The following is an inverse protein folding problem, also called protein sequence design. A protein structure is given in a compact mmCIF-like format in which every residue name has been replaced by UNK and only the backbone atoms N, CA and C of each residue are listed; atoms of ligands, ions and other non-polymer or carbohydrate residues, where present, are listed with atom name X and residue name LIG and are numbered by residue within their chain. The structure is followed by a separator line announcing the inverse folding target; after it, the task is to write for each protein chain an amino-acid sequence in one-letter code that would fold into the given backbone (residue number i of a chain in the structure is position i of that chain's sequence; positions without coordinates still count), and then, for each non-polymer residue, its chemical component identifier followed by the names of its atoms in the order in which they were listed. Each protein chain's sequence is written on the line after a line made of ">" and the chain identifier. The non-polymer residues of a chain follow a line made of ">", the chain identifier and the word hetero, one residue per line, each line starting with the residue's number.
data_IF_158979115469
#
_entry.id   IF_158979115469
#
_cell.length_a   1.000
_cell.length_b   1.000
_cell.length_c   1.000
_cell.angle_alpha   90.00
_cell.angle_beta   90.00
_cell.angle_gamma   90.00
#
_symmetry.space_group_name_H-M   'P 1'
#
loop_
_entity.id
_entity.type
_entity.pdbx_description
1 polymer ?
#
# COMPACT_ATOMS: atom_id res chain seq x y z
N UNK A 1 -41.82 -60.61 -40.16
CA UNK A 1 -43.03 -59.66 -39.99
C UNK A 1 -42.23 -58.42 -38.80
N UNK A 2 -41.64 -57.38 -39.26
CA UNK A 2 -41.78 -56.24 -37.94
C UNK A 2 -42.02 -55.21 -38.86
N UNK A 3 -42.98 -54.36 -38.05
CA UNK A 3 -43.14 -53.17 -38.64
C UNK A 3 -42.52 -52.25 -38.16
N UNK A 4 -42.10 -51.28 -38.89
CA UNK A 4 -41.45 -49.62 -38.67
C UNK A 4 -42.50 -48.35 -38.41
N UNK A 5 -42.24 -48.18 -37.27
CA UNK A 5 -42.72 -47.10 -36.65
C UNK A 5 -41.78 -45.47 -37.73
N UNK A 6 -42.66 -44.84 -38.12
CA UNK A 6 -42.02 -43.38 -38.86
C UNK A 6 -42.45 -42.19 -37.80
N UNK A 7 -41.46 -41.54 -37.06
CA UNK A 7 -41.49 -40.66 -36.18
C UNK A 7 -41.28 -39.09 -36.93
N UNK A 8 -42.35 -38.41 -37.07
CA UNK A 8 -42.47 -37.47 -37.90
C UNK A 8 -41.74 -36.61 -36.48
N UNK A 9 -40.47 -35.25 -36.34
CA UNK A 9 -39.96 -34.79 -35.67
C UNK A 9 -40.05 -33.50 -36.30
N UNK A 10 -41.66 -32.72 -35.74
CA UNK A 10 -42.03 -31.00 -35.89
C UNK A 10 -40.46 -30.16 -35.32
N UNK A 11 -39.66 -29.51 -35.89
CA UNK A 11 -38.80 -28.66 -36.06
C UNK A 11 -39.43 -27.35 -35.32
N UNK A 12 -39.53 -26.96 -34.07
CA UNK A 12 -39.89 -25.99 -33.87
C UNK A 12 -38.56 -24.77 -33.75
N UNK A 13 -38.95 -23.72 -34.27
CA UNK A 13 -37.75 -22.68 -34.45
C UNK A 13 -38.28 -21.74 -33.63
N UNK A 14 -37.11 -22.03 -32.07
CA UNK A 14 -37.66 -21.13 -31.09
C UNK A 14 -36.07 -20.04 -31.06
N UNK A 15 -36.98 -18.76 -31.55
CA UNK A 15 -36.15 -17.51 -31.31
C UNK A 15 -35.61 -17.22 -30.18
N UNK A 16 -34.24 -17.71 -29.75
CA UNK A 16 -33.99 -17.17 -28.62
C UNK A 16 -33.49 -15.61 -28.61
N UNK A 17 -33.98 -14.96 -28.06
CA UNK A 17 -33.81 -13.38 -28.02
C UNK A 17 -32.12 -13.69 -26.87
N UNK A 18 -31.47 -13.30 -27.51
CA UNK A 18 -30.35 -13.24 -26.10
C UNK A 18 -30.22 -11.42 -26.14
N UNK A 19 -30.61 -11.47 -24.54
CA UNK A 19 -30.83 -9.97 -24.04
C UNK A 19 -29.14 -9.96 -23.67
N UNK A 20 -28.44 -8.87 -24.17
CA UNK A 20 -27.51 -8.00 -24.56
C UNK A 20 -27.19 -7.99 -22.49
N UNK A 21 -26.10 -8.57 -22.09
CA UNK A 21 -25.71 -7.94 -20.57
C UNK A 21 -24.69 -6.72 -20.82
N UNK A 22 -25.48 -5.83 -19.84
CA UNK A 22 -24.45 -4.58 -20.37
C UNK A 22 -22.88 -5.30 -19.55
N UNK A 23 -22.07 -4.88 -20.31
CA UNK A 23 -20.81 -5.06 -20.25
C UNK A 23 -20.30 -4.53 -18.36
N UNK A 24 -20.26 -5.36 -17.28
CA UNK A 24 -19.72 -4.85 -16.34
C UNK A 24 -18.32 -3.85 -15.99
N UNK A 25 -18.11 -3.69 -16.83
CA UNK A 25 -16.18 -2.85 -17.52
C UNK A 25 -16.61 -1.61 -16.64
N UNK A 26 -17.52 -0.90 -17.61
CA UNK A 26 -18.34 0.04 -18.10
C UNK A 26 -18.57 1.30 -16.72
N UNK A 27 -19.12 0.64 -15.43
CA UNK A 27 -19.54 1.14 -14.79
C UNK A 27 -18.30 1.34 -13.35
N UNK A 28 -17.34 0.02 -13.46
CA UNK A 28 -16.27 0.49 -12.65
C UNK A 28 -15.04 1.60 -13.11
N UNK A 29 -15.13 1.56 -14.30
CA UNK A 29 -14.32 2.95 -14.89
C UNK A 29 -14.84 4.30 -14.70
N UNK A 30 -15.97 4.41 -14.78
CA UNK A 30 -16.93 5.43 -14.20
C UNK A 30 -17.11 5.66 -12.81
N UNK A 31 -17.03 5.15 -12.19
CA UNK A 31 -16.78 5.07 -10.55
C UNK A 31 -15.52 5.38 -10.00
N UNK A 32 -14.40 4.72 -10.98
CA UNK A 32 -12.80 5.26 -10.42
C UNK A 32 -12.44 6.52 -10.82
N UNK A 33 -13.00 7.39 -12.22
CA UNK A 33 -12.68 8.84 -12.68
C UNK A 33 -13.10 10.12 -11.00
N UNK A 34 -14.47 9.49 -10.51
CA UNK A 34 -15.07 10.40 -9.62
C UNK A 34 -14.48 10.24 -8.18
N UNK A 35 -13.57 9.31 -7.96
CA UNK A 35 -12.61 9.67 -6.39
C UNK A 35 -11.99 10.26 -6.29
N UNK A 36 -11.24 10.90 -7.67
CA UNK A 36 -9.75 11.46 -7.78
C UNK A 36 -10.33 13.14 -8.39
N UNK A 37 -9.80 14.15 -7.81
CA UNK A 37 -10.32 15.56 -8.13
C UNK A 37 -8.63 15.97 -8.74
N UNK A 38 -8.63 16.79 -10.41
CA UNK A 38 -7.15 17.51 -10.22
C UNK A 38 -7.60 18.73 -10.47
N UNK A 39 -6.84 19.56 -9.94
CA UNK A 39 -6.56 20.82 -9.45
C UNK A 39 -5.44 21.66 -10.71
N UNK A 40 -5.72 22.98 -11.60
CA UNK A 40 -4.93 23.28 -11.74
C UNK A 40 -3.68 24.41 -10.99
N UNK A 41 -4.35 24.52 -9.78
CA UNK A 41 -4.02 25.71 -8.85
C UNK A 41 -3.73 24.73 -7.22
N UNK A 42 -2.38 24.38 -7.02
CA UNK A 42 -1.98 23.78 -6.04
C UNK A 42 -0.56 23.84 -5.69
N UNK A 43 -0.06 23.15 -4.45
CA UNK A 43 1.16 23.03 -3.96
C UNK A 43 2.10 22.80 -5.00
N UNK A 44 3.68 23.43 -5.11
CA UNK A 44 4.46 23.04 -5.72
C UNK A 44 5.15 21.61 -5.37
N UNK A 45 4.79 21.25 -4.53
CA UNK A 45 5.31 20.05 -3.94
C UNK A 45 4.34 18.87 -4.20
N UNK A 46 3.30 19.13 -4.55
CA UNK A 46 1.49 17.99 -4.64
C UNK A 46 1.66 17.74 -6.16
N UNK A 47 1.12 16.92 -6.55
CA UNK A 47 0.68 16.24 -8.41
C UNK A 47 -0.43 17.21 -8.62
N UNK A 48 -1.15 18.12 -7.91
CA UNK A 48 -2.41 18.75 -8.32
C UNK A 48 -3.57 18.15 -8.56
N UNK A 49 -2.89 16.52 -7.93
CA UNK A 49 -3.95 15.18 -8.02
C UNK A 49 -4.50 15.11 -6.51
N UNK A 50 -6.46 15.29 -6.08
CA UNK A 50 -6.85 14.78 -4.60
C UNK A 50 -7.06 14.02 -4.73
N UNK A 51 -7.38 13.41 -3.24
CA UNK A 51 -8.44 12.19 -3.01
C UNK A 51 -8.71 12.38 -1.20
N UNK A 52 -9.97 13.02 -1.21
CA UNK A 52 -10.49 13.07 -0.20
C UNK A 52 -10.60 14.25 0.35
N UNK A 53 -10.07 15.74 -0.19
CA UNK A 53 -9.87 16.30 -0.30
C UNK A 53 -8.63 16.80 0.29
N UNK A 54 -7.83 15.90 0.21
CA UNK A 54 -6.05 16.14 0.36
C UNK A 54 -5.19 16.07 -0.74
N UNK A 55 -4.44 16.62 -0.78
CA UNK A 55 -3.58 16.98 -2.03
C UNK A 55 -2.55 15.68 -2.25
N UNK A 56 -2.08 14.81 -3.02
CA UNK A 56 -1.09 13.50 -3.30
C UNK A 56 0.25 14.61 -3.22
N UNK A 57 1.39 13.83 -2.62
CA UNK A 57 2.79 14.93 -2.45
C UNK A 57 3.52 14.65 -4.29
N UNK A 58 4.24 14.86 -4.32
CA UNK A 58 5.12 14.11 -5.44
C UNK A 58 6.07 12.94 -4.54
N UNK A 59 6.42 11.90 -5.47
CA UNK A 59 7.01 10.59 -5.06
C UNK A 59 8.62 11.12 -4.74
N UNK A 60 8.99 11.05 -3.66
CA UNK A 60 10.43 11.09 -3.50
C UNK A 60 11.05 10.17 -4.66
N UNK A 61 11.57 10.70 -5.98
CA UNK A 61 12.70 9.42 -6.56
C UNK A 61 14.14 9.02 -6.17
N UNK A 62 14.92 8.10 -6.76
CA UNK A 62 16.00 7.72 -6.69
C UNK A 62 17.11 8.00 -6.17
N UNK A 63 17.06 9.38 -6.58
CA UNK A 63 17.78 10.60 -6.16
C UNK A 63 18.05 10.82 -5.10
N UNK A 64 16.41 10.74 -3.89
CA UNK A 64 16.60 11.42 -2.85
C UNK A 64 16.75 10.13 -2.26
N UNK A 65 17.49 8.90 -2.39
CA UNK A 65 17.65 7.93 -1.58
C UNK A 65 18.79 8.13 -0.37
N UNK A 66 19.76 8.79 -0.67
CA UNK A 66 21.00 9.09 0.29
C UNK A 66 20.24 10.06 1.23
N UNK A 67 18.69 10.96 1.60
CA UNK A 67 18.19 10.88 2.73
C UNK A 67 17.30 10.38 3.46
N UNK A 68 17.10 9.10 3.00
CA UNK A 68 16.34 7.89 3.32
C UNK A 68 17.99 7.28 4.57
N UNK A 69 18.99 7.27 4.05
CA UNK A 69 20.04 6.69 4.78
C UNK A 69 21.11 7.68 5.61
N UNK A 70 20.57 9.15 5.94
CA UNK A 70 21.66 9.95 6.21
C UNK A 70 21.60 9.20 7.89
N UNK A 71 22.84 9.80 8.26
CA UNK A 71 23.32 9.36 9.37
C UNK A 71 22.39 9.89 11.04
N UNK A 72 22.36 11.25 10.59
CA UNK A 72 20.70 11.86 11.30
C UNK A 72 19.77 10.99 11.84
N UNK A 73 19.32 10.28 11.04
CA UNK A 73 17.98 9.56 10.94
C UNK A 73 17.23 8.89 11.93
N UNK A 74 18.21 8.02 12.94
CA UNK A 74 18.13 7.73 14.39
C UNK A 74 17.58 8.97 15.24
N UNK A 75 18.65 9.79 15.23
CA UNK A 75 18.19 10.93 16.31
C UNK A 75 17.21 11.56 15.91
N UNK A 76 16.87 12.51 14.65
CA UNK A 76 15.74 12.83 14.50
C UNK A 76 14.29 11.86 14.47
N UNK A 77 14.53 10.82 13.64
CA UNK A 77 12.92 10.21 13.77
C UNK A 77 12.85 8.87 14.78
N UNK A 78 13.86 8.74 15.80
CA UNK A 78 13.57 7.96 16.42
C UNK A 78 13.20 5.87 15.55
N UNK A 79 13.74 5.43 14.82
CA UNK A 79 13.49 4.67 14.06
C UNK A 79 13.57 3.20 15.05
N UNK A 80 14.86 3.23 16.00
CA UNK A 80 14.37 1.71 16.88
C UNK A 80 13.52 2.06 17.90
N UNK A 81 12.95 2.92 18.17
CA UNK A 81 11.59 3.29 18.49
C UNK A 81 10.37 2.83 18.05
N UNK A 82 10.77 3.08 16.84
CA UNK A 82 9.70 2.59 15.72
C UNK A 82 9.32 1.05 15.38
N UNK A 83 10.11 0.63 15.70
CA UNK A 83 10.38 -1.07 15.30
C UNK A 83 9.76 -1.55 16.47
N UNK A 84 10.08 -1.30 17.74
CA UNK A 84 10.20 -1.58 19.55
C UNK A 84 8.32 -1.37 19.20
N UNK A 85 7.77 -0.26 18.74
CA UNK A 85 5.85 -0.04 19.26
C UNK A 85 5.33 -0.71 17.95
N UNK A 86 6.18 -1.32 17.14
CA UNK A 86 5.34 -1.91 16.15
C UNK A 86 5.26 -3.96 16.60
N UNK A 87 6.17 -4.35 18.04
CA UNK A 87 5.76 -5.55 18.66
C UNK A 87 5.60 -6.87 17.58
N UNK A 88 6.95 -6.58 16.59
CA UNK A 88 7.44 -7.99 16.20
C UNK A 88 7.19 -8.74 16.67
N UNK A 89 7.28 -10.29 15.85
CA UNK A 89 7.33 -11.69 16.63
C UNK A 89 7.86 -12.39 15.46
N UNK A 90 8.61 -13.09 16.29
CA UNK A 90 9.59 -13.99 15.61
C UNK A 90 8.33 -15.26 14.54
N UNK A 91 8.50 -15.66 13.42
CA UNK A 91 7.60 -16.04 12.18
C UNK A 91 6.79 -14.62 11.63
N UNK A 92 6.75 -13.70 11.75
CA UNK A 92 5.86 -13.13 11.42
C UNK A 92 6.42 -12.49 9.21
N UNK A 93 5.41 -12.40 8.98
CA UNK A 93 5.61 -11.62 7.34
C UNK A 93 4.92 -10.40 7.92
N UNK A 94 6.26 -9.69 7.33
CA UNK A 94 5.72 -7.85 7.25
C UNK A 94 6.08 -7.49 6.09
N UNK A 95 5.32 -6.78 5.54
CA UNK A 95 5.41 -6.01 3.96
C UNK A 95 5.28 -4.38 4.59
N UNK A 96 6.72 -3.94 3.96
CA UNK A 96 7.00 -2.80 4.12
C UNK A 96 6.81 -2.04 2.54
N UNK A 97 6.28 -1.22 2.59
CA UNK A 97 5.15 -0.19 1.07
C UNK A 97 6.03 1.11 1.41
N UNK A 98 6.81 0.61 -0.02
CA UNK A 98 7.37 1.94 -0.13
C UNK A 98 8.71 2.39 0.43
N UNK A 99 9.23 0.51 0.38
CA UNK A 99 10.47 0.62 1.55
C UNK A 99 12.00 1.47 0.86
N UNK A 100 11.71 1.93 -0.51
CA UNK A 100 12.88 3.16 -0.74
C UNK A 100 13.58 2.01 -0.64
N UNK A 101 15.13 2.50 -0.09
CA UNK A 101 16.63 1.89 -0.03
C UNK A 101 16.38 0.62 0.65
N UNK A 102 15.18 0.77 1.36
CA UNK A 102 15.41 -1.13 2.44
C UNK A 102 15.65 -0.73 3.61
N UNK A 103 15.80 0.46 4.52
CA UNK A 103 16.85 1.04 5.72
C UNK A 103 15.23 0.67 7.16
N UNK A 104 14.00 0.93 6.86
CA UNK A 104 13.33 -0.23 8.02
C UNK A 104 13.53 -1.28 7.20
N UNK A 105 13.08 -1.92 6.16
CA UNK A 105 13.33 -3.52 5.89
C UNK A 105 13.99 -4.18 6.62
N UNK A 106 15.55 -3.67 6.68
CA UNK A 106 16.62 -3.99 7.23
C UNK A 106 16.44 -3.63 8.65
N UNK A 107 16.04 -2.85 9.39
CA UNK A 107 15.89 -2.83 10.60
C UNK A 107 14.95 -4.21 11.23
N UNK A 108 13.57 -4.27 10.79
CA UNK A 108 12.72 -5.16 10.70
C UNK A 108 12.84 -6.67 10.90
N UNK A 109 14.12 -7.02 10.19
CA UNK A 109 14.86 -8.10 9.66
C UNK A 109 14.90 -9.23 10.53
N UNK A 110 15.97 -8.61 11.80
CA UNK A 110 16.16 -9.64 12.76
C UNK A 110 15.30 -9.25 13.67
N UNK A 111 13.76 -8.78 14.18
CA UNK A 111 13.15 -9.34 14.73
C UNK A 111 12.26 -9.93 14.93
N UNK A 112 11.68 -10.70 13.56
CA UNK A 112 10.87 -11.25 13.43
C UNK A 112 11.36 -12.90 12.72
N UNK A 113 12.59 -13.05 13.14
CA UNK A 113 13.34 -14.20 13.25
C UNK A 113 12.84 -15.25 14.64
N UNK A 114 13.23 -16.45 14.31
CA UNK A 114 13.53 -16.86 13.14
C UNK A 114 12.02 -17.48 12.44
N UNK A 115 12.10 -17.68 10.91
CA UNK A 115 11.34 -18.08 10.47
C UNK A 115 10.38 -16.96 9.55
N UNK A 116 10.46 -15.50 10.46
CA UNK A 116 10.01 -14.96 9.77
C UNK A 116 10.75 -14.01 8.33
N UNK A 117 9.52 -13.13 7.46
CA UNK A 117 10.51 -12.18 6.29
C UNK A 117 10.17 -11.25 6.37
N UNK A 118 10.95 -10.19 5.89
CA UNK A 118 9.87 -8.72 5.03
C UNK A 118 9.80 -8.54 4.00
N UNK A 119 8.76 -8.48 3.37
CA UNK A 119 8.16 -8.39 1.67
C UNK A 119 8.76 -6.52 1.41
N UNK A 120 9.65 -6.18 0.98
CA UNK A 120 10.12 -4.73 0.83
C UNK A 120 9.29 -4.36 -0.56
N UNK A 121 8.54 -3.72 -0.56
CA UNK A 121 7.95 -3.13 -1.93
C UNK A 121 8.08 -1.91 -2.38
N UNK A 122 8.63 -1.84 -3.61
CA UNK A 122 8.55 -0.39 -3.96
C UNK A 122 8.42 -0.58 -5.24
N UNK A 123 8.07 1.00 -5.72
CA UNK A 123 7.48 1.03 -7.45
C UNK A 123 8.37 1.00 -8.31
N UNK A 124 9.78 1.58 -7.63
CA UNK A 124 11.10 1.97 -8.25
C UNK A 124 12.04 0.98 -8.13
N UNK A 125 12.70 0.30 -9.16
CA UNK A 125 13.29 -0.70 -9.64
C UNK A 125 14.78 0.01 -8.79
N UNK A 126 15.02 0.72 -9.02
CA UNK A 126 16.58 1.41 -8.37
C UNK A 126 17.00 1.25 -6.98
N UNK A 127 15.82 1.52 -6.66
CA UNK A 127 15.69 1.80 -4.78
C UNK A 127 16.10 -0.23 -4.64
N UNK A 128 15.13 -0.74 -4.93
CA UNK A 128 14.78 -2.07 -5.04
C UNK A 128 16.67 -2.66 -5.22
N UNK A 129 17.02 -2.48 -6.08
CA UNK A 129 18.29 -3.08 -6.56
C UNK A 129 19.48 -2.35 -5.72
N UNK A 130 18.99 -1.01 -5.03
CA UNK A 130 19.89 -1.01 -3.75
C UNK A 130 19.80 -1.59 -2.69
N UNK A 131 18.40 -1.65 -2.20
CA UNK A 131 17.86 -2.73 -1.21
C UNK A 131 18.89 -3.96 -0.94
N UNK A 132 18.79 -5.01 -2.52
CA UNK A 132 19.16 -6.01 -3.08
C UNK A 132 21.02 -5.89 -2.40
N UNK A 133 21.39 -5.02 -3.34
CA UNK A 133 23.02 -5.00 -2.76
C UNK A 133 23.39 -5.06 -1.03
N UNK A 134 22.46 -4.28 -0.30
CA UNK A 134 22.80 -3.83 0.80
C UNK A 134 22.24 -5.26 1.73
N UNK A 135 21.65 -6.10 1.30
CA UNK A 135 21.59 -7.24 1.79
C UNK A 135 22.47 -8.91 1.71
N UNK A 136 22.95 -8.07 0.43
CA UNK A 136 23.84 -9.22 0.25
C UNK A 136 25.26 -8.75 0.58
N UNK A 137 25.07 -7.38 0.70
CA UNK A 137 26.66 -6.94 1.71
C UNK A 137 26.81 -7.54 3.00
N UNK A 138 25.69 -7.17 4.00
CA UNK A 138 25.40 -7.46 5.10
C UNK A 138 24.76 -9.34 5.54
N UNK A 139 24.49 -9.96 4.42
CA UNK A 139 23.88 -11.41 4.55
C UNK A 139 22.98 -11.23 5.51
N UNK A 140 21.95 -10.58 5.00
CA UNK A 140 20.36 -10.58 5.39
C UNK A 140 19.62 -11.42 4.23
N UNK A 141 19.16 -12.62 4.67
CA UNK A 141 18.06 -13.49 3.47
C UNK A 141 17.00 -13.58 3.61
N UNK A 142 16.51 -12.73 4.75
CA UNK A 142 14.95 -12.97 5.30
C UNK A 142 14.38 -11.50 4.87
N UNK A 143 15.20 -10.80 3.89
CA UNK A 143 14.35 -9.48 2.95
C UNK A 143 14.02 -9.68 1.52
N UNK A 144 12.92 -9.75 0.86
CA UNK A 144 12.51 -9.98 -0.21
C UNK A 144 11.66 -8.72 -1.19
N UNK A 145 12.59 -8.49 -1.65
CA UNK A 145 12.49 -6.75 -2.46
C UNK A 145 11.13 -7.76 -3.95
N UNK A 146 10.22 -7.04 -3.67
CA UNK A 146 9.29 -6.71 -4.46
C UNK A 146 8.68 -6.14 -5.49
N UNK A 147 8.92 -6.28 -6.31
CA UNK A 147 8.46 -4.84 -7.51
C UNK A 147 6.39 -4.28 -7.59
N UNK A 148 6.23 -3.45 -6.81
CA UNK A 148 4.87 -2.93 -6.93
C UNK A 148 4.76 -2.29 -8.39
N UNK A 149 3.62 -1.52 -7.87
CA UNK A 149 2.89 -0.45 -9.19
C UNK A 149 2.14 0.78 -8.23
N UNK A 150 1.45 1.43 -9.27
CA UNK A 150 1.06 2.98 -8.22
C UNK A 150 -0.48 2.48 -7.83
N UNK A 151 -0.67 1.10 -8.26
CA UNK A 151 -1.96 0.56 -7.62
C UNK A 151 -2.56 -0.80 -6.56
N UNK A 152 -0.89 -1.03 -7.14
CA UNK A 152 -0.72 -2.61 -6.79
C UNK A 152 0.35 -2.80 -6.08
N UNK A 153 0.84 -3.34 -4.80
CA UNK A 153 1.75 -3.60 -4.29
C UNK A 153 2.52 -5.17 -4.39
N UNK A 154 1.61 -6.11 -5.02
CA UNK A 154 2.23 -7.54 -5.97
C UNK A 154 2.25 -7.92 -4.84
N UNK A 155 1.49 -8.04 -3.60
CA UNK A 155 1.56 -8.83 -2.38
C UNK A 155 0.55 -10.12 -2.41
N UNK A 156 0.50 -11.57 -1.79
CA UNK A 156 -0.49 -12.08 -2.50
C UNK A 156 -1.87 -12.17 -1.86
N UNK A 157 -2.99 -12.45 -1.49
CA UNK A 157 -3.27 -12.52 -0.67
C UNK A 157 -3.64 -13.29 0.47
N UNK A 158 -3.92 -12.41 1.93
CA UNK A 158 -4.04 -12.81 3.32
C UNK A 158 -2.68 -13.66 3.24
N UNK A 159 -1.30 -13.07 2.62
CA UNK A 159 0.15 -13.16 3.03
C UNK A 159 0.55 -12.86 3.92
N UNK A 160 0.54 -12.03 4.82
CA UNK A 160 0.60 -10.70 5.60
C UNK A 160 0.55 -10.42 7.20
N UNK A 161 1.20 -11.07 7.87
CA UNK A 161 0.70 -10.67 9.16
C UNK A 161 0.60 -9.26 9.77
N UNK A 162 1.25 -7.95 8.84
CA UNK A 162 1.49 -6.62 9.09
C UNK A 162 1.84 -5.88 7.81
N UNK A 163 1.28 -5.02 7.40
CA UNK A 163 1.81 -3.73 6.08
C UNK A 163 2.20 -2.54 7.03
N UNK A 164 3.76 -1.92 6.93
CA UNK A 164 3.63 -0.72 7.33
C UNK A 164 4.08 0.24 6.36
N UNK A 165 3.68 1.22 5.97
CA UNK A 165 3.97 2.21 5.38
C UNK A 165 4.99 3.49 6.20
N UNK A 166 5.79 4.29 6.03
CA UNK A 166 6.69 4.72 6.92
C UNK A 166 7.11 6.23 5.61
N UNK A 167 6.20 6.96 5.79
CA UNK A 167 6.65 8.75 5.36
C UNK A 167 6.39 8.43 3.83
N UNK A 168 4.76 7.60 3.56
CA UNK A 168 5.19 7.19 1.38
C UNK A 168 3.50 7.10 1.59
N UNK A 169 2.69 7.04 2.77
CA UNK A 169 1.07 7.18 2.31
C UNK A 169 0.61 8.38 1.33
N UNK A 170 1.33 9.70 1.83
CA UNK A 170 1.17 10.53 1.08
C UNK A 170 1.53 11.16 -0.40
N UNK A 171 2.11 9.95 -0.61
CA UNK A 171 3.04 9.92 -1.74
C UNK A 171 2.02 9.18 -3.26
N UNK A 172 1.04 8.54 -2.63
CA UNK A 172 0.62 7.49 -3.62
C UNK A 172 -0.51 7.96 -4.35
N UNK A 173 0.08 8.11 -5.64
CA UNK A 173 -0.84 8.84 -6.87
C UNK A 173 -2.61 7.80 -7.12
N UNK A 174 -2.70 6.81 -6.62
CA UNK A 174 -3.95 6.13 -6.14
C UNK A 174 -3.95 5.29 -4.97
N UNK A 175 -4.74 6.07 -4.17
CA UNK A 175 -4.06 5.61 -2.01
C UNK A 175 -5.55 4.67 -2.10
N UNK A 176 -6.50 4.93 -2.81
CA UNK A 176 -7.97 3.78 -2.63
C UNK A 176 -7.28 2.51 -3.43
N UNK A 177 -6.78 2.45 -4.58
CA UNK A 177 -6.32 1.15 -5.17
C UNK A 177 -5.51 0.48 -4.41
N UNK A 178 -4.28 1.47 -4.09
CA UNK A 178 -3.25 0.47 -2.84
C UNK A 178 -4.07 0.28 -1.42
N UNK A 179 -4.75 0.83 -1.06
CA UNK A 179 -5.35 0.65 0.37
C UNK A 179 -6.31 -0.85 0.33
N UNK A 180 -6.98 -0.94 -1.14
CA UNK A 180 -7.33 -2.14 -1.67
C UNK A 180 -7.21 -3.22 -1.64
N UNK A 181 -5.50 -2.97 -2.03
CA UNK A 181 -4.85 -3.85 -2.53
C UNK A 181 -4.07 -4.66 -1.31
N UNK A 182 -3.66 -3.71 -0.69
CA UNK A 182 -3.24 -3.98 0.77
C UNK A 182 -3.74 -4.50 1.40
N UNK A 183 -5.07 -4.33 1.71
CA UNK A 183 -5.89 -4.82 2.87
C UNK A 183 -6.28 -6.48 2.72
N UNK A 184 -6.38 -6.69 1.08
CA UNK A 184 -6.54 -7.81 1.13
C UNK A 184 -5.62 -8.76 0.70
N UNK A 185 -3.81 -8.25 1.07
CA UNK A 185 -2.75 -8.96 1.44
C UNK A 185 -2.70 -8.98 2.67
N UNK A 186 -3.06 -8.79 3.57
CA UNK A 186 -3.60 -8.65 5.54
C UNK A 186 -4.43 -10.48 5.23
N UNK A 187 -3.49 -10.62 6.33
CA UNK A 187 -4.72 -12.23 7.00
C UNK A 187 -4.93 -11.47 7.71
N UNK A 188 -6.26 -12.37 8.01
CA UNK A 188 -7.80 -12.39 9.10
C UNK A 188 -6.86 -11.78 10.47
N UNK A 189 -7.02 -10.43 11.06
CA UNK A 189 -6.66 -10.08 12.18
C UNK A 189 -5.16 -9.66 12.14
N UNK A 190 -4.21 -9.12 10.68
CA UNK A 190 -3.21 -8.39 10.68
C UNK A 190 -3.55 -7.03 10.79
N UNK A 191 -2.52 -6.49 10.56
CA UNK A 191 -2.68 -5.19 10.94
C UNK A 191 -1.50 -4.25 9.76
N UNK A 192 -2.56 -2.77 9.63
CA UNK A 192 -2.00 -2.06 9.17
C UNK A 192 -1.20 -0.72 9.28
N UNK A 193 -0.09 0.01 8.93
CA UNK A 193 0.63 0.34 10.16
C UNK A 193 0.90 1.74 9.36
N UNK A 194 0.10 2.87 9.49
CA UNK A 194 0.99 4.28 8.97
C UNK A 194 1.77 5.13 10.18
N UNK A 195 2.74 5.22 9.54
CA UNK A 195 3.72 6.44 9.88
C UNK A 195 3.77 7.29 8.94
N UNK A 196 3.61 8.87 9.70
CA UNK A 196 3.10 9.87 8.83
C UNK A 196 3.69 11.38 10.04
N UNK A 197 4.50 11.88 9.15
CA UNK A 197 4.78 13.36 9.35
C UNK A 197 3.33 14.20 10.19
N UNK A 198 3.46 14.54 11.32
CA UNK A 198 2.65 15.18 12.01
C UNK A 198 1.97 16.53 11.60
N UNK A 199 0.77 16.30 10.83
CA UNK A 199 -0.12 17.68 10.06
C UNK A 199 -0.53 18.59 11.28
N UNK A 200 -0.84 18.12 12.33
CA UNK A 200 -1.45 18.77 13.59
C UNK A 200 -0.35 19.57 14.28
N UNK A 201 0.78 19.38 13.91
CA UNK A 201 1.91 19.73 14.59
C UNK A 201 2.45 21.48 13.25
N UNK A 202 2.77 22.39 13.69
CA UNK A 202 3.00 23.49 12.77
C UNK A 202 4.33 23.80 12.70
N UNK A 203 5.35 22.94 13.89
CA UNK A 203 6.46 22.83 13.82
C UNK A 203 7.59 21.58 13.51
N UNK A 204 6.35 20.80 13.01
CA UNK A 204 7.61 19.78 12.13
C UNK A 204 7.53 19.83 10.85
N UNK A 205 8.85 19.96 10.36
CA UNK A 205 9.81 21.29 9.47
C UNK A 205 9.64 20.47 7.90
N UNK A 206 8.81 19.36 8.01
CA UNK A 206 8.44 19.20 6.48
C UNK A 206 7.22 19.80 5.71
N UNK A 207 7.63 20.06 4.41
CA UNK A 207 6.66 20.31 3.48
C UNK A 207 4.63 20.06 3.75
N UNK A 208 3.76 20.93 3.95
CA UNK A 208 2.63 20.51 4.04
C UNK A 208 1.75 19.45 3.59
N UNK A 209 2.32 19.16 2.10
CA UNK A 209 1.34 18.24 1.19
C UNK A 209 1.96 17.03 1.78
N UNK A 210 2.90 16.58 2.51
CA UNK A 210 4.38 15.66 3.06
C UNK A 210 3.89 15.54 4.81
N UNK A 211 2.98 15.92 4.75
CA UNK A 211 1.98 15.51 6.22
C UNK A 211 1.01 15.03 6.36
N UNK A 212 0.03 14.53 7.04
CA UNK A 212 -0.96 14.13 7.49
C UNK A 212 -1.48 14.24 8.83
N UNK A 213 -2.59 14.46 9.15
CA UNK A 213 -2.90 14.62 10.09
C UNK A 213 -3.60 13.26 10.27
N UNK A 214 -3.97 12.26 11.55
CA UNK A 214 -4.53 11.08 12.37
C UNK A 214 -6.09 10.99 11.77
N UNK A 215 -7.17 12.19 11.87
CA UNK A 215 -7.58 12.11 11.02
C UNK A 215 -8.45 11.86 9.51
N UNK A 216 -7.21 12.57 8.76
CA UNK A 216 -7.64 12.24 7.36
C UNK A 216 -6.92 10.76 6.93
N UNK A 217 -6.03 10.18 7.95
CA UNK A 217 -5.25 8.72 7.60
C UNK A 217 -6.63 7.88 7.96
N UNK A 218 -7.81 8.21 8.83
CA UNK A 218 -8.89 7.38 9.31
C UNK A 218 -9.45 7.48 8.18
N UNK A 219 -10.27 8.46 7.92
CA UNK A 219 -11.04 8.76 6.83
C UNK A 219 -10.47 8.13 5.43
N UNK A 220 -9.48 7.83 5.03
CA UNK A 220 -8.87 7.39 3.59
C UNK A 220 -9.02 5.94 4.32
N UNK A 221 -8.76 5.54 5.30
CA UNK A 221 -8.56 4.31 5.33
C UNK A 221 -8.91 3.16 5.98
N UNK A 222 -10.31 4.18 7.12
CA UNK A 222 -11.60 2.99 7.72
C UNK A 222 -12.79 3.28 6.51
N UNK A 223 -12.39 2.99 5.06
CA UNK A 223 -13.74 3.04 3.70
C UNK A 223 -14.05 1.49 3.91
N UNK A 224 -15.29 0.97 4.27
CA UNK A 224 -15.92 -0.38 4.56
C UNK A 224 -15.79 -1.25 3.70
N UNK A 225 -14.92 -0.95 2.58
CA UNK A 225 -14.77 -1.84 1.54
C UNK A 225 -13.37 -2.56 1.58
N UNK A 226 -12.42 -1.81 2.56
CA UNK A 226 -11.09 -1.86 2.97
C UNK A 226 -11.17 -3.06 4.34
N UNK A 227 -12.40 -3.02 4.93
CA UNK A 227 -12.82 -4.06 6.34
C UNK A 227 -11.56 -3.37 7.15
N UNK A 228 -10.65 -2.49 7.56
CA UNK A 228 -9.76 -1.87 8.53
C UNK A 228 -10.99 -1.25 9.59
N UNK A 229 -10.13 -1.10 10.50
CA UNK A 229 -10.93 0.05 11.77
C UNK A 229 -9.52 0.06 12.72
N UNK A 230 -9.58 1.37 13.58
CA UNK A 230 -8.87 1.71 13.93
C UNK A 230 -8.58 1.25 15.29
N UNK A 231 -7.17 1.00 15.69
CA UNK A 231 -6.75 0.18 17.11
C UNK A 231 -6.53 0.98 18.00
N UNK A 232 -5.12 1.36 17.36
CA UNK A 232 -4.53 2.78 18.51
C UNK A 232 -3.59 3.74 17.84
N UNK A 233 -3.24 4.60 18.20
CA UNK A 233 -2.03 5.79 17.67
C UNK A 233 -1.27 5.59 18.80
N UNK A 234 0.12 5.62 18.60
CA UNK A 234 1.38 5.29 19.54
C UNK A 234 2.18 6.92 19.33
N UNK A 235 2.09 7.55 20.43
CA UNK A 235 2.87 8.42 20.30
C UNK A 235 4.32 8.21 20.72
N UNK A 236 5.51 7.58 20.14
CA UNK A 236 6.74 7.25 20.50
C UNK A 236 7.60 7.97 20.02
N UNK A 237 7.68 8.46 18.53
CA UNK A 237 8.32 9.38 17.38
C UNK A 237 8.15 10.70 17.95
N UNK A 238 9.40 11.53 17.96
CA UNK A 238 9.30 13.25 17.57
C UNK A 238 8.51 13.61 16.55
N UNK A 239 8.28 13.13 15.68
CA UNK A 239 7.91 13.98 14.19
C UNK A 239 6.52 13.38 13.65
N UNK A 240 6.74 12.01 14.05
CA UNK A 240 5.56 11.39 13.38
C UNK A 240 4.26 10.62 13.78
N UNK A 241 3.17 10.31 13.83
CA UNK A 241 1.85 8.85 14.27
C UNK A 241 2.74 8.13 13.44
N UNK A 242 2.22 6.94 14.79
CA UNK A 242 2.57 5.31 14.00
C UNK A 242 0.78 5.17 14.75
#
# INVERSE_FOLDING_TARGET
>A
MKRALLLVCLSMCCSLLQADEPAAGTAQSAAASDRYETRRIHDPNGIGKFYMGREIAHVMGFAGAAWLERSTREEEERLTLLIRALRLKPGDVVADIGAGSGVISMLMAEPILPGGRVLAVDVQQEMLDRLKAYCEQLGVENVEPIRGSQKRSGLKPASVDMAIMVDVYHEFEYPYEMLADISKALKPGGRLVFVEYRKEDPAVPIKEVHKMTQAQVRLEAEQPEFGLSWLETVHVLPLQHV
#
